data_IF_582884456399
#
_entry.id   IF_582884456399
#
_cell.length_a   1.000
_cell.length_b   1.000
_cell.length_c   1.000
_cell.angle_alpha   90.00
_cell.angle_beta   90.00
_cell.angle_gamma   90.00
#
_symmetry.space_group_name_H-M   'P 1'
#
loop_
_entity.id
_entity.type
_entity.pdbx_description
1 polymer ?
#
# COMPACT_ATOMS: atom_id res chain seq x y z
N UNK A 1 2.16 26.10 -0.66
CA UNK A 1 2.92 26.19 0.32
C UNK A 1 2.53 24.67 0.94
N UNK A 2 2.99 23.66 0.96
CA UNK A 2 2.89 22.50 1.46
C UNK A 2 3.92 22.63 2.85
N UNK A 3 3.37 22.62 3.83
CA UNK A 3 4.54 22.37 5.32
C UNK A 3 4.72 21.14 5.12
N UNK A 4 5.97 20.83 5.52
CA UNK A 4 6.62 19.35 5.53
C UNK A 4 5.92 18.87 6.91
N UNK A 5 5.28 17.74 6.63
CA UNK A 5 4.68 16.84 7.49
C UNK A 5 6.04 16.54 8.39
N UNK A 6 6.46 17.05 9.25
CA UNK A 6 7.48 16.72 10.27
C UNK A 6 6.66 15.48 10.82
N UNK A 7 7.52 14.09 10.88
CA UNK A 7 7.03 13.04 11.93
C UNK A 7 7.05 13.10 12.93
N UNK A 8 6.68 13.82 13.94
CA UNK A 8 6.83 13.37 15.20
C UNK A 8 5.39 12.79 16.20
N UNK A 9 5.81 11.64 17.23
CA UNK A 9 4.62 11.33 17.63
C UNK A 9 3.20 12.14 17.87
N UNK A 10 3.23 13.31 18.27
CA UNK A 10 2.31 14.56 18.32
C UNK A 10 1.12 14.88 16.94
N UNK A 11 2.25 14.46 15.54
CA UNK A 11 1.83 14.72 14.49
C UNK A 11 1.03 13.46 13.83
N UNK A 12 1.25 12.11 14.08
CA UNK A 12 0.77 11.28 14.08
C UNK A 12 -0.25 11.14 15.07
N UNK A 13 -0.75 11.53 15.93
CA UNK A 13 -1.37 11.59 17.31
C UNK A 13 -2.74 12.86 16.35
N UNK A 14 -1.93 13.98 16.01
CA UNK A 14 -2.95 14.29 14.99
C UNK A 14 -3.48 14.59 13.83
N UNK A 15 -2.77 13.42 12.94
CA UNK A 15 -2.79 12.98 11.29
C UNK A 15 -4.50 12.23 11.52
N UNK A 16 -4.77 11.68 12.46
CA UNK A 16 -6.49 11.22 12.53
C UNK A 16 -7.15 11.87 12.18
N UNK A 17 -7.01 13.41 12.48
CA UNK A 17 -8.30 14.32 11.91
C UNK A 17 -8.37 14.72 10.33
N UNK A 18 -7.49 14.61 9.70
CA UNK A 18 -7.53 13.92 7.77
C UNK A 18 -7.87 12.42 7.83
N UNK A 19 -8.95 12.41 6.73
CA UNK A 19 -9.42 10.72 7.15
C UNK A 19 -8.61 9.87 5.85
N UNK A 20 -7.57 10.77 5.28
CA UNK A 20 -7.08 10.34 4.82
C UNK A 20 -5.44 9.54 5.30
N UNK A 21 -5.10 9.56 6.50
CA UNK A 21 -4.43 8.57 7.02
C UNK A 21 -5.10 7.35 7.63
N UNK A 22 -6.24 6.92 7.79
CA UNK A 22 -6.63 6.31 8.38
C UNK A 22 -7.08 5.16 7.04
N UNK A 23 -7.43 4.75 6.14
CA UNK A 23 -7.23 4.67 5.35
C UNK A 23 -6.41 3.32 5.13
N UNK A 24 -6.97 2.08 4.19
CA UNK A 24 -6.38 0.69 4.07
C UNK A 24 -4.57 1.45 3.62
N UNK A 25 -4.73 2.28 2.76
CA UNK A 25 -3.36 3.04 1.97
C UNK A 25 -2.87 4.27 2.66
N UNK A 26 -3.52 4.15 4.22
CA UNK A 26 -2.60 5.64 4.70
C UNK A 26 -1.90 5.70 4.83
N UNK A 27 -1.01 4.24 5.38
CA UNK A 27 0.52 4.04 5.16
C UNK A 27 1.61 4.53 4.17
N UNK A 28 1.07 4.15 2.60
CA UNK A 28 1.70 4.49 1.80
C UNK A 28 1.53 5.50 1.22
N UNK A 29 0.48 6.61 1.39
CA UNK A 29 0.20 8.03 1.23
C UNK A 29 1.32 8.89 2.30
N UNK A 30 1.25 8.24 3.70
CA UNK A 30 2.53 9.05 4.32
C UNK A 30 3.60 8.62 4.04
N UNK A 31 4.63 7.71 3.45
CA UNK A 31 5.33 7.14 3.04
C UNK A 31 6.13 8.20 1.39
N UNK A 32 5.11 8.23 0.87
CA UNK A 32 5.31 9.09 -0.48
C UNK A 32 5.20 10.96 -0.06
N UNK A 33 4.50 11.32 0.88
CA UNK A 33 4.35 12.65 1.88
C UNK A 33 5.74 12.48 2.46
N UNK A 34 6.04 11.77 3.29
CA UNK A 34 7.50 12.18 3.43
C UNK A 34 8.30 12.24 2.74
N UNK A 35 9.00 11.23 1.36
CA UNK A 35 10.12 11.65 0.49
C UNK A 35 9.69 13.03 -0.03
N UNK A 36 8.47 13.33 -0.44
CA UNK A 36 8.36 14.35 -1.42
C UNK A 36 8.16 15.73 -0.27
N UNK A 37 8.54 15.59 0.75
CA UNK A 37 8.55 16.48 1.60
C UNK A 37 10.37 17.54 1.58
N UNK A 38 10.93 16.31 1.06
CA UNK A 38 12.30 16.94 0.97
C UNK A 38 12.29 18.42 -0.17
N UNK A 39 11.28 17.88 -1.76
CA UNK A 39 11.51 18.91 -2.46
C UNK A 39 10.61 18.43 -3.59
N UNK A 40 8.99 19.37 -3.38
CA UNK A 40 7.87 18.72 -4.35
C UNK A 40 8.15 18.70 -5.71
N UNK A 41 9.20 19.58 -6.52
CA UNK A 41 9.58 19.49 -7.81
C UNK A 41 10.27 18.06 -8.41
N UNK A 42 11.09 18.01 -7.60
CA UNK A 42 11.84 16.48 -7.97
C UNK A 42 10.98 14.93 -7.14
N UNK A 43 10.42 15.36 -6.38
CA UNK A 43 9.51 14.34 -6.09
C UNK A 43 8.93 13.42 -6.57
N UNK A 44 8.18 13.89 -8.00
CA UNK A 44 7.96 12.61 -8.95
C UNK A 44 8.83 12.14 -9.63
N UNK A 45 9.95 11.92 -9.35
CA UNK A 45 11.29 11.63 -9.94
C UNK A 45 11.99 11.07 -8.64
N UNK A 46 12.36 11.08 -7.74
CA UNK A 46 13.03 10.93 -6.77
C UNK A 46 11.91 10.22 -5.52
N UNK A 47 10.79 10.09 -5.45
CA UNK A 47 9.90 9.65 -4.83
C UNK A 47 8.89 8.97 -5.33
N UNK A 48 9.34 8.53 -6.65
CA UNK A 48 8.25 7.42 -7.79
C UNK A 48 8.04 6.04 -6.83
N UNK A 49 8.98 5.67 -6.57
CA UNK A 49 8.53 4.20 -5.88
C UNK A 49 7.57 4.01 -4.83
N UNK A 50 7.53 5.09 -3.76
CA UNK A 50 6.57 5.85 -2.60
C UNK A 50 5.54 6.14 -3.27
N UNK A 51 5.31 6.94 -4.59
CA UNK A 51 4.04 6.69 -5.16
C UNK A 51 3.52 5.80 -6.03
N UNK A 52 4.00 4.93 -6.60
CA UNK A 52 4.34 3.68 -7.35
C UNK A 52 3.26 2.50 -6.24
N UNK A 53 3.85 2.92 -4.75
CA UNK A 53 3.20 1.60 -3.87
C UNK A 53 1.88 2.06 -3.89
N UNK A 54 1.76 3.85 -3.63
CA UNK A 54 0.38 4.15 -3.00
C UNK A 54 -0.52 3.61 -4.05
N UNK A 55 -0.04 4.34 -5.15
CA UNK A 55 -1.02 3.59 -6.52
C UNK A 55 -1.35 2.07 -6.45
N UNK A 56 -0.63 1.13 -6.07
CA UNK A 56 -0.25 -0.21 -6.11
C UNK A 56 -1.77 -0.70 -5.32
N UNK A 57 -1.96 0.19 -3.98
CA UNK A 57 -2.26 -0.43 -2.91
C UNK A 57 -4.02 0.33 -3.54
N UNK A 58 -4.24 1.16 -3.65
CA UNK A 58 -5.61 2.03 -4.40
C UNK A 58 -5.94 0.85 -5.36
N UNK A 59 -5.32 0.51 -6.34
CA UNK A 59 -5.26 -0.44 -7.83
C UNK A 59 -4.13 -1.86 -7.78
N UNK A 60 -4.55 -2.75 -7.02
CA UNK A 60 -3.74 -3.90 -7.09
C UNK A 60 -3.97 -4.73 -8.31
N UNK A 61 -2.96 -3.73 -9.63
CA UNK A 61 -2.44 -4.05 -10.26
C UNK A 61 -1.65 -5.14 -10.46
N UNK A 62 -0.84 -5.15 -9.55
CA UNK A 62 0.58 -5.97 -9.68
C UNK A 62 0.32 -7.29 -9.29
N UNK A 63 -0.38 -7.20 -7.67
CA UNK A 63 -1.06 -8.42 -7.02
C UNK A 63 -1.89 -9.22 -8.20
N UNK A 64 -2.76 -8.75 -8.70
CA UNK A 64 -3.83 -9.28 -9.46
C UNK A 64 -2.99 -10.04 -10.59
N UNK A 65 -1.89 -9.30 -11.16
CA UNK A 65 -1.31 -10.14 -12.33
C UNK A 65 -0.29 -10.95 -11.60
N UNK A 66 0.16 -10.98 -10.07
CA UNK A 66 1.27 -11.60 -9.49
C UNK A 66 0.19 -13.39 -9.74
N UNK A 67 -0.39 -13.13 -8.75
CA UNK A 67 -1.98 -14.31 -8.56
C UNK A 67 -1.96 -14.89 -9.68
N UNK A 68 -2.46 -14.21 -10.85
CA UNK A 68 -3.09 -14.95 -12.21
C UNK A 68 -1.90 -15.80 -12.92
N UNK A 69 -0.53 -15.24 -12.22
CA UNK A 69 0.74 -15.71 -13.05
C UNK A 69 0.92 -17.18 -12.16
N UNK A 70 0.57 -16.91 -11.04
CA UNK A 70 0.86 -17.83 -9.92
C UNK A 70 -0.19 -19.16 -10.50
N UNK A 71 -1.58 -18.77 -10.53
CA UNK A 71 -3.04 -20.00 -11.03
C UNK A 71 -2.29 -20.32 -12.43
N UNK A 72 -1.81 -19.72 -13.32
CA UNK A 72 -1.10 -20.34 -14.34
C UNK A 72 -0.26 -21.49 -14.25
N UNK A 73 0.73 -20.80 -13.67
CA UNK A 73 1.73 -22.36 -13.27
C UNK A 73 1.38 -23.01 -12.45
N UNK A 74 0.59 -23.25 -11.37
CA UNK A 74 -0.32 -24.22 -10.83
C UNK A 74 -0.84 -25.15 -12.22
N UNK A 75 -1.86 -24.66 -12.96
CA UNK A 75 -2.57 -25.18 -13.56
C UNK A 75 -1.63 -25.84 -14.56
N UNK A 76 -0.76 -25.47 -15.18
CA UNK A 76 0.44 -26.24 -16.05
C UNK A 76 1.34 -27.17 -15.26
N UNK A 77 1.71 -27.15 -13.70
CA UNK A 77 1.88 -28.52 -13.11
C UNK A 77 0.87 -29.22 -12.47
N UNK A 78 -0.21 -29.10 -12.91
CA UNK A 78 -1.40 -30.47 -12.83
C UNK A 78 -1.67 -29.96 -11.03
N UNK A 79 -1.22 -28.73 -10.44
CA UNK A 79 -1.96 -28.83 -9.10
C UNK A 79 -3.20 -28.57 -8.54
N UNK A 80 -3.31 -29.14 -7.79
CA UNK A 80 -5.00 -28.32 -7.09
C UNK A 80 -5.25 -26.89 -6.54
N UNK A 81 -6.20 -26.61 -6.49
CA UNK A 81 -6.51 -25.76 -5.66
C UNK A 81 -5.95 -25.56 -4.52
N UNK A 82 -5.00 -24.55 -3.78
CA UNK A 82 -4.69 -24.01 -2.40
C UNK A 82 -5.98 -23.90 -1.47
N UNK A 83 -6.29 -24.88 -0.75
CA UNK A 83 -7.25 -24.88 0.03
C UNK A 83 -6.89 -23.35 1.18
N UNK A 84 -7.23 -22.20 1.30
CA UNK A 84 -6.95 -21.58 2.45
C UNK A 84 -6.86 -22.77 3.82
N UNK A 85 -5.61 -22.10 4.16
CA UNK A 85 -5.01 -22.56 5.67
C UNK A 85 -6.40 -21.91 6.94
N UNK A 86 -6.56 -22.59 7.25
CA UNK A 86 -7.36 -22.20 8.38
C UNK A 86 -7.44 -20.83 9.18
N UNK A 87 -5.69 -20.56 8.47
CA UNK A 87 -5.03 -19.19 9.61
C UNK A 87 -5.26 -17.90 8.47
N UNK A 88 -5.19 -18.38 6.98
CA UNK A 88 -5.79 -17.64 6.13
C UNK A 88 -7.01 -17.15 6.10
N UNK A 89 -7.76 -17.44 6.65
CA UNK A 89 -9.69 -17.19 7.07
C UNK A 89 -9.29 -15.97 7.87
N UNK A 90 -9.73 -14.73 8.22
CA UNK A 90 -10.20 -13.96 9.05
C UNK A 90 -11.19 -14.34 9.82
N UNK A 91 -11.31 -14.49 11.19
CA UNK A 91 -12.23 -15.12 11.56
C UNK A 91 -13.00 -14.13 11.52
N UNK A 92 -14.56 -14.21 11.38
CA UNK A 92 -15.60 -13.22 10.81
C UNK A 92 -15.99 -12.35 11.98
N UNK A 93 -15.33 -11.67 12.60
CA UNK A 93 -15.92 -10.91 13.05
C UNK A 93 -17.11 -9.66 12.72
N UNK A 94 -18.45 -10.07 12.98
CA UNK A 94 -19.29 -9.26 12.25
C UNK A 94 -19.53 -8.06 13.39
#
# INVERSE_FOLDING_TARGET
>A
MSLPVIYTPITVLQAPWDGAYRGQCGHYKMDFMRCASLGHARAKYDCKKELDDFRECFWPQKQFERTRIMEKERKRQGKDYITPLGKDIPDKGY
#
